data_IF_552744795058
#
_entry.id   IF_552744795058
#
_cell.length_a   1.000
_cell.length_b   1.000
_cell.length_c   1.000
_cell.angle_alpha   90.00
_cell.angle_beta   90.00
_cell.angle_gamma   90.00
#
_symmetry.space_group_name_H-M   'P 1'
#
loop_
_entity.id
_entity.type
_entity.pdbx_description
1 polymer ?
#
# COMPACT_ATOMS: atom_id res chain seq x y z
N UNK A 1 -8.11 14.62 -27.10
CA UNK A 1 -9.65 14.14 -26.86
C UNK A 1 -10.47 15.45 -27.40
N UNK A 2 -11.76 14.70 -28.38
CA UNK A 2 -11.99 16.14 -28.88
C UNK A 2 -13.63 17.02 -27.87
N UNK A 3 -13.34 16.08 -27.09
CA UNK A 3 -14.48 16.55 -26.24
C UNK A 3 -13.91 17.84 -24.86
N UNK A 4 -12.70 17.93 -25.01
CA UNK A 4 -12.10 18.80 -23.64
C UNK A 4 -12.17 20.48 -24.66
N UNK A 5 -12.41 21.11 -23.38
CA UNK A 5 -12.41 22.73 -23.36
C UNK A 5 -10.83 23.27 -23.13
N UNK A 6 -10.62 24.07 -23.27
CA UNK A 6 -9.36 25.18 -22.60
C UNK A 6 -9.77 24.96 -20.83
N UNK A 7 -8.45 24.82 -20.00
CA UNK A 7 -8.51 24.54 -18.27
C UNK A 7 -9.14 24.24 -18.01
N UNK A 8 -9.77 23.38 -18.59
CA UNK A 8 -10.45 21.28 -18.09
C UNK A 8 -9.31 20.71 -17.61
N UNK A 9 -9.47 19.73 -16.86
CA UNK A 9 -8.78 19.16 -16.04
C UNK A 9 -8.73 17.41 -16.03
N UNK A 10 -7.99 16.78 -16.59
CA UNK A 10 -7.71 15.37 -17.06
C UNK A 10 -7.24 14.77 -15.91
N UNK A 11 -7.75 13.89 -15.00
CA UNK A 11 -7.15 13.10 -13.74
C UNK A 11 -6.75 11.99 -14.27
N UNK A 12 -5.69 11.35 -13.63
CA UNK A 12 -5.45 9.84 -14.08
C UNK A 12 -5.23 9.32 -12.99
N UNK A 13 -6.12 8.54 -12.34
CA UNK A 13 -6.59 7.90 -10.78
C UNK A 13 -6.29 6.16 -10.83
N UNK A 14 -5.10 5.87 -11.59
CA UNK A 14 -4.83 4.65 -11.92
C UNK A 14 -3.36 4.40 -11.30
N UNK A 15 -2.50 3.13 -11.88
CA UNK A 15 -1.43 3.10 -11.35
C UNK A 15 -0.41 3.25 -12.41
N UNK A 16 -0.71 3.94 -13.01
CA UNK A 16 -0.11 4.76 -14.04
C UNK A 16 2.22 5.13 -13.73
N UNK A 17 2.71 4.82 -14.69
CA UNK A 17 4.00 5.14 -14.80
C UNK A 17 4.23 6.78 -14.84
N UNK A 18 4.73 7.64 -13.75
CA UNK A 18 5.34 8.70 -13.33
C UNK A 18 5.88 9.03 -14.43
N UNK A 19 6.26 8.97 -15.48
CA UNK A 19 7.07 9.53 -16.47
C UNK A 19 6.35 9.53 -17.82
N UNK A 20 5.24 8.62 -17.62
CA UNK A 20 4.02 8.98 -18.56
C UNK A 20 3.44 10.12 -18.27
N UNK A 21 3.19 10.55 -16.92
CA UNK A 21 2.48 11.31 -16.22
C UNK A 21 3.31 12.86 -16.77
N UNK A 22 4.37 12.80 -16.57
CA UNK A 22 5.16 14.15 -17.14
C UNK A 22 4.95 14.50 -18.24
N UNK A 23 5.12 13.35 -18.94
CA UNK A 23 4.87 13.79 -20.84
C UNK A 23 3.48 13.87 -21.07
N UNK A 24 2.76 13.20 -20.81
CA UNK A 24 1.10 13.93 -20.92
C UNK A 24 0.77 15.20 -20.22
N UNK A 25 1.10 15.26 -19.34
CA UNK A 25 1.21 16.72 -18.58
C UNK A 25 2.03 17.83 -19.92
N UNK A 26 2.91 17.31 -20.32
CA UNK A 26 3.26 18.39 -21.27
C UNK A 26 2.38 18.28 -22.18
N UNK A 27 2.27 17.29 -22.78
CA UNK A 27 1.38 17.15 -24.21
C UNK A 27 -0.56 17.73 -24.11
N UNK A 28 -0.49 18.06 -22.79
CA UNK A 28 -2.31 18.61 -22.39
C UNK A 28 -1.72 19.94 -22.01
N UNK A 29 -0.77 20.66 -21.43
CA UNK A 29 -0.24 21.70 -21.52
C UNK A 29 -0.32 22.33 -22.71
N UNK A 30 0.14 22.14 -23.49
CA UNK A 30 0.54 22.73 -25.01
C UNK A 30 -1.08 22.66 -25.46
N UNK A 31 -2.24 22.37 -24.78
CA UNK A 31 -3.59 22.41 -25.18
C UNK A 31 -4.68 23.29 -24.75
N UNK A 32 -3.79 24.07 -23.71
CA UNK A 32 -4.24 24.70 -22.18
C UNK A 32 -5.29 23.94 -21.54
N UNK A 33 -5.04 22.36 -21.10
CA UNK A 33 -5.45 21.23 -20.38
C UNK A 33 -4.90 21.48 -19.65
N UNK A 34 -5.27 20.84 -18.02
CA UNK A 34 -4.21 20.81 -17.09
C UNK A 34 -4.27 18.96 -16.78
N UNK A 35 -3.28 18.74 -16.43
CA UNK A 35 -3.38 16.97 -15.75
C UNK A 35 -2.83 16.83 -14.76
N UNK A 36 -3.33 16.00 -13.64
CA UNK A 36 -3.36 15.66 -12.31
C UNK A 36 -3.28 13.99 -11.99
N UNK A 37 -2.11 13.76 -11.64
CA UNK A 37 -2.38 12.17 -11.43
C UNK A 37 -2.36 11.87 -9.60
N UNK A 38 -2.81 11.07 -9.82
CA UNK A 38 -3.47 10.53 -8.23
C UNK A 38 -3.07 8.82 -7.80
N UNK A 39 -2.13 8.88 -7.14
CA UNK A 39 -1.77 8.00 -6.41
C UNK A 39 -2.84 7.30 -5.48
N UNK A 40 -3.27 6.59 -5.72
CA UNK A 40 -4.35 5.70 -5.12
C UNK A 40 -4.55 4.38 -3.96
N UNK A 41 -4.31 4.72 -2.86
CA UNK A 41 -4.27 3.67 -1.99
C UNK A 41 -6.01 3.23 -0.83
N UNK A 42 -6.11 1.82 -0.50
CA UNK A 42 -7.58 1.41 0.44
C UNK A 42 -7.81 -0.12 -0.49
N UNK A 43 -7.54 -0.46 -1.76
CA UNK A 43 -7.82 -1.24 -1.90
C UNK A 43 -9.46 -1.46 -1.94
N UNK A 44 -9.94 -2.47 -2.50
CA UNK A 44 -11.46 -3.28 -2.44
C UNK A 44 -12.22 -2.30 -0.88
N UNK A 45 -11.63 -1.82 0.49
CA UNK A 45 -12.27 -1.58 1.26
C UNK A 45 -12.49 0.18 1.05
N UNK A 46 -11.68 0.79 0.32
CA UNK A 46 -11.56 2.42 -0.29
C UNK A 46 -12.92 3.03 -0.03
N UNK A 47 -14.15 1.93 -0.59
CA UNK A 47 -15.77 2.38 -1.03
C UNK A 47 -16.03 2.58 0.91
N UNK A 48 -15.50 1.52 1.50
CA UNK A 48 -16.37 2.09 2.86
C UNK A 48 -14.96 2.72 4.47
N UNK A 49 -13.84 3.18 3.64
CA UNK A 49 -13.06 3.79 4.41
C UNK A 49 -12.63 4.98 4.51
N UNK A 50 -12.54 4.96 2.82
CA UNK A 50 -12.01 6.22 2.25
C UNK A 50 -10.46 6.01 1.41
N UNK A 51 -9.92 6.41 0.67
CA UNK A 51 -8.63 6.45 0.04
C UNK A 51 -7.85 7.09 0.20
N UNK A 52 -6.39 6.75 0.64
CA UNK A 52 -5.63 7.76 1.40
C UNK A 52 -4.73 7.85 -0.81
N UNK A 53 -4.80 9.63 -0.65
CA UNK A 53 -3.88 10.28 -2.29
C UNK A 53 -3.36 10.98 -2.20
N UNK A 54 -2.38 10.46 -3.05
CA UNK A 54 -1.11 11.06 -3.68
C UNK A 54 -1.14 11.83 -4.59
N UNK A 55 -1.27 12.84 -4.90
CA UNK A 55 -1.74 14.21 -5.81
C UNK A 55 -0.52 14.37 -6.26
N UNK A 56 -0.28 14.39 -7.80
CA UNK A 56 0.79 15.31 -8.36
C UNK A 56 0.31 16.43 -9.44
N UNK A 57 0.62 17.10 -9.91
CA UNK A 57 -0.38 17.54 -10.44
C UNK A 57 0.22 19.85 -10.58
N UNK A 58 0.31 20.48 -11.12
CA UNK A 58 -0.09 22.36 -11.05
C UNK A 58 -0.89 22.35 -9.52
N UNK A 59 -0.63 24.00 -8.69
CA UNK A 59 -1.06 24.23 -7.80
C UNK A 59 -2.51 24.31 -7.40
N UNK A 60 -3.01 25.18 -9.43
CA UNK A 60 -4.00 25.59 -9.47
C UNK A 60 -5.19 24.79 -9.49
N UNK A 61 -4.92 23.75 -10.67
CA UNK A 61 -6.10 22.92 -10.69
C UNK A 61 -6.03 21.79 -9.53
N UNK A 62 -5.02 20.90 -8.78
CA UNK A 62 -4.96 20.54 -7.65
C UNK A 62 -5.56 21.03 -6.12
N UNK A 63 -5.42 22.12 -6.25
CA UNK A 63 -6.20 23.46 -4.96
C UNK A 63 -7.90 23.15 -5.64
N UNK A 64 -8.37 23.88 -6.68
CA UNK A 64 -9.73 23.38 -7.17
C UNK A 64 -10.42 22.24 -7.22
N UNK A 65 -9.41 21.09 -7.18
CA UNK A 65 -10.28 19.54 -6.78
C UNK A 65 -9.80 19.23 -5.83
N UNK A 66 -9.38 19.99 -3.98
CA UNK A 66 -9.52 19.67 -3.08
C UNK A 66 -10.81 19.31 -2.60
N UNK A 67 -11.97 19.93 -3.24
CA UNK A 67 -13.00 19.18 -2.30
C UNK A 67 -13.76 17.91 -2.87
N UNK A 68 -13.01 17.66 -3.63
CA UNK A 68 -13.19 16.25 -4.44
C UNK A 68 -12.35 14.91 -3.88
N UNK A 69 -10.88 15.43 -3.81
CA UNK A 69 -10.15 14.78 -2.65
C UNK A 69 -10.62 14.89 -2.06
N UNK A 70 -10.73 15.41 -0.89
CA UNK A 70 -11.39 15.45 0.14
C UNK A 70 -12.88 14.35 0.83
N UNK A 71 -13.43 14.41 -0.16
CA UNK A 71 -14.90 14.00 -0.48
C UNK A 71 -14.49 11.85 -0.29
N UNK A 72 -13.45 12.15 -1.26
CA UNK A 72 -12.93 10.78 -1.62
C UNK A 72 -11.98 10.10 0.04
N UNK A 73 -11.59 10.65 0.45
CA UNK A 73 -10.38 10.41 1.66
C UNK A 73 -11.33 10.17 2.58
N UNK A 74 -10.40 9.11 3.61
CA UNK A 74 -10.93 8.89 5.35
C UNK A 74 -11.18 9.95 5.86
N UNK A 75 -10.60 11.00 5.74
CA UNK A 75 -11.00 12.27 6.67
C UNK A 75 -10.12 11.37 8.24
N UNK A 76 -10.34 12.81 9.25
CA UNK A 76 -9.15 12.80 10.65
C UNK A 76 -10.17 11.38 11.47
N UNK A 77 -9.63 10.85 11.85
CA UNK A 77 -10.07 9.49 12.63
C UNK A 77 -11.08 8.45 12.56
N UNK A 78 -11.37 8.33 10.89
CA UNK A 78 -12.02 7.31 10.55
C UNK A 78 -11.30 5.86 10.86
N UNK A 79 -10.00 6.20 10.14
CA UNK A 79 -8.97 4.72 10.32
C UNK A 79 -8.03 4.95 11.38
N UNK A 80 -7.63 6.10 11.21
CA UNK A 80 -6.70 6.36 12.60
C UNK A 80 -7.04 7.43 12.98
N UNK A 81 -6.37 7.76 14.32
CA UNK A 81 -6.23 8.85 15.40
C UNK A 81 -4.95 9.81 14.69
N UNK A 82 -5.24 10.96 14.84
CA UNK A 82 -3.95 11.85 14.96
C UNK A 82 -2.39 11.59 15.09
N UNK A 83 -1.46 11.57 14.78
CA UNK A 83 0.29 11.51 14.97
C UNK A 83 0.20 12.10 16.35
N UNK A 84 0.73 11.91 17.21
CA UNK A 84 0.61 12.25 18.99
C UNK A 84 1.93 13.52 18.87
N UNK A 85 1.39 14.46 19.36
CA UNK A 85 2.10 15.75 19.60
C UNK A 85 1.47 16.98 17.83
N UNK A 86 1.05 16.16 17.01
CA UNK A 86 0.38 17.74 15.67
C UNK A 86 -0.85 18.04 16.39
N UNK A 87 -0.64 19.61 16.87
CA UNK A 87 -1.18 21.00 17.26
C UNK A 87 -2.52 21.23 16.15
N UNK A 88 -3.62 22.45 16.25
CA UNK A 88 -4.29 22.68 15.66
C UNK A 88 -4.98 22.59 14.58
N UNK A 89 -5.35 22.92 13.51
CA UNK A 89 -6.05 22.09 12.38
C UNK A 89 -5.57 21.07 11.75
N UNK A 90 -6.57 20.01 11.38
CA UNK A 90 -6.09 19.13 10.49
C UNK A 90 -5.44 19.51 9.10
N UNK A 91 -4.41 18.99 9.07
CA UNK A 91 -3.92 18.82 7.96
C UNK A 91 -4.63 18.36 6.31
N UNK A 92 -4.20 18.40 5.43
CA UNK A 92 -4.60 17.51 4.17
C UNK A 92 -4.33 15.86 4.57
N UNK A 93 -3.08 15.89 4.74
CA UNK A 93 -2.29 14.53 5.00
C UNK A 93 -2.90 13.88 5.99
N UNK A 94 -3.09 14.40 7.48
CA UNK A 94 -3.73 13.81 8.09
C UNK A 94 -5.69 13.54 7.74
N UNK A 95 -6.18 14.18 7.01
CA UNK A 95 -7.64 13.93 6.54
C UNK A 95 -7.52 12.72 5.30
N UNK A 96 -6.06 12.01 4.93
CA UNK A 96 -5.37 10.90 4.19
C UNK A 96 -5.28 11.40 2.56
N UNK A 97 -5.14 12.81 2.20
CA UNK A 97 -4.72 13.12 1.23
C UNK A 97 -3.44 14.08 0.86
N UNK A 98 -2.44 14.38 -0.14
CA UNK A 98 -1.39 15.10 0.02
C UNK A 98 -1.32 15.45 -1.15
N UNK A 99 -1.20 16.52 -1.69
CA UNK A 99 -0.31 17.29 -3.02
C UNK A 99 0.99 17.00 -2.70
N UNK A 100 1.60 16.03 -3.87
CA UNK A 100 3.02 15.82 -3.39
C UNK A 100 3.91 16.73 -4.54
N UNK A 101 3.60 17.25 -5.28
CA UNK A 101 4.44 18.21 -6.02
C UNK A 101 4.06 18.48 -7.51
N UNK A 102 4.96 18.35 -8.66
CA UNK A 102 4.17 18.77 -9.77
C UNK A 102 3.48 17.43 -10.51
N UNK A 103 3.56 17.44 -11.79
CA UNK A 103 2.82 16.33 -12.44
C UNK A 103 3.97 15.07 -12.37
N UNK A 104 3.36 13.90 -11.71
CA UNK A 104 4.26 12.56 -11.81
C UNK A 104 4.52 12.49 -10.16
N UNK A 105 4.52 12.99 -9.63
CA UNK A 105 4.66 13.25 -7.69
C UNK A 105 3.91 12.08 -7.41
N UNK A 106 2.27 12.23 -7.40
CA UNK A 106 1.68 11.40 -7.36
C UNK A 106 1.75 9.97 -7.01
N UNK A 107 1.85 9.13 -8.76
CA UNK A 107 1.88 8.19 -8.79
C UNK A 107 3.63 7.71 -8.51
N UNK A 108 4.59 8.85 -8.36
CA UNK A 108 6.24 8.11 -7.93
C UNK A 108 5.88 7.85 -6.42
N UNK A 109 5.20 8.70 -5.21
CA UNK A 109 4.94 8.39 -4.20
C UNK A 109 4.57 7.08 -3.90
N UNK A 110 3.41 6.93 -5.09
CA UNK A 110 2.65 5.73 -4.89
C UNK A 110 3.26 4.47 -5.32
N UNK A 111 4.29 4.39 -6.15
CA UNK A 111 4.87 3.72 -6.46
C UNK A 111 6.35 3.05 -5.71
N UNK A 112 6.61 4.26 -4.97
CA UNK A 112 7.56 4.00 -3.61
C UNK A 112 6.42 3.19 -2.15
N UNK A 113 5.26 3.60 -2.34
CA UNK A 113 4.63 2.80 -1.56
C UNK A 113 4.38 1.39 -1.76
N UNK A 114 3.94 0.86 -2.52
CA UNK A 114 4.05 -0.29 -3.55
C UNK A 114 5.28 -1.26 -3.33
N UNK A 115 6.08 -0.35 -3.81
CA UNK A 115 7.56 -1.60 -3.38
C UNK A 115 7.54 -1.59 -2.28
N UNK A 116 7.50 -0.87 -0.89
CA UNK A 116 7.26 -1.30 0.66
C UNK A 116 6.26 -2.12 0.68
N UNK A 117 5.12 -2.18 0.34
CA UNK A 117 3.90 -2.72 0.73
C UNK A 117 4.50 -4.46 0.00
N UNK A 118 4.73 -4.74 -0.88
CA UNK A 118 5.28 -5.80 -1.78
C UNK A 118 6.75 -6.57 -1.18
N UNK A 119 7.04 -5.60 -0.29
CA UNK A 119 8.54 -5.98 0.29
C UNK A 119 7.75 -6.51 1.73
N UNK A 120 6.64 -5.83 2.47
CA UNK A 120 6.33 -6.42 3.43
C UNK A 120 5.86 -7.83 3.38
N UNK A 121 4.76 -7.89 2.25
CA UNK A 121 3.85 -9.02 1.96
C UNK A 121 5.12 -10.36 1.85
N UNK A 122 6.22 -9.67 1.12
CA UNK A 122 6.48 -11.10 0.73
C UNK A 122 7.59 -11.47 1.90
N UNK A 123 8.58 -10.74 2.96
CA UNK A 123 8.56 -10.75 4.32
C UNK A 123 7.98 -11.85 5.22
N UNK A 124 6.14 -11.30 5.41
CA UNK A 124 5.18 -12.55 5.81
C UNK A 124 5.30 -13.64 5.24
N UNK A 125 5.05 -13.56 4.06
CA UNK A 125 5.01 -14.81 3.28
C UNK A 125 6.13 -15.93 3.58
N UNK A 126 7.76 -15.44 3.79
CA UNK A 126 8.84 -15.79 3.74
C UNK A 126 8.54 -16.77 5.31
N UNK A 127 8.47 -15.65 6.10
CA UNK A 127 8.46 -16.02 7.93
C UNK A 127 7.37 -17.24 7.73
N UNK A 128 6.01 -16.80 7.56
CA UNK A 128 5.19 -18.06 7.59
C UNK A 128 5.46 -19.18 6.89
N UNK A 129 5.92 -19.40 6.19
CA UNK A 129 6.15 -20.72 5.39
C UNK A 129 7.77 -21.16 6.15
N UNK A 130 8.50 -20.74 6.80
CA UNK A 130 9.31 -20.60 7.17
C UNK A 130 8.26 -21.77 9.41
N UNK A 131 8.00 -21.20 9.29
CA UNK A 131 7.03 -21.67 10.63
C UNK A 131 6.28 -23.01 9.92
N UNK A 132 4.96 -22.86 9.13
CA UNK A 132 4.87 -23.99 8.44
C UNK A 132 5.32 -25.36 7.74
N UNK A 133 6.47 -25.02 7.59
CA UNK A 133 7.71 -25.74 7.22
C UNK A 133 8.72 -26.19 8.80
N UNK A 134 8.20 -25.91 9.90
CA UNK A 134 8.91 -26.08 11.24
C UNK A 134 8.84 -27.33 11.87
N UNK A 135 7.80 -28.30 11.35
CA UNK A 135 7.77 -30.03 11.36
C UNK A 135 8.31 -30.44 10.28
N UNK A 136 9.47 -30.11 9.47
CA UNK A 136 10.56 -30.61 8.65
C UNK A 136 10.98 -32.22 9.20
N UNK A 137 11.50 -31.83 10.47
CA UNK A 137 12.43 -32.55 11.21
C UNK A 137 11.54 -33.91 11.76
N UNK A 138 10.21 -33.86 11.69
CA UNK A 138 8.99 -35.03 12.40
C UNK A 138 8.63 -35.95 11.05
N UNK A 139 9.41 -35.56 9.40
CA UNK A 139 9.20 -36.78 8.62
C UNK A 139 10.64 -37.73 8.74
N UNK A 140 9.49 -38.84 9.23
CA UNK A 140 11.13 -40.18 10.18
C UNK A 140 11.67 -40.50 8.59
N UNK A 141 11.34 -40.49 7.51
CA UNK A 141 11.53 -40.80 6.18
C UNK A 141 11.78 -40.00 4.54
N UNK A 142 12.78 -39.36 4.69
CA UNK A 142 13.15 -38.44 3.65
C UNK A 142 13.70 -39.22 3.05
N UNK A 143 13.27 -39.48 1.69
CA UNK A 143 14.40 -39.95 0.76
C UNK A 143 15.34 -39.09 0.33
N UNK A 144 16.42 -39.01 1.11
CA UNK A 144 17.69 -38.44 0.58
C UNK A 144 18.35 -39.20 -0.94
N UNK A 145 18.11 -38.47 -1.90
CA UNK A 145 18.61 -38.48 -3.35
C UNK A 145 19.67 -37.21 -3.32
N UNK A 146 20.57 -37.40 -4.66
CA UNK A 146 21.90 -36.56 -5.07
C UNK A 146 21.79 -35.28 -5.15
N UNK A 147 20.65 -34.71 -4.81
CA UNK A 147 20.07 -33.66 -4.69
C UNK A 147 19.62 -33.21 -3.70
N UNK A 148 19.33 -33.84 -2.37
CA UNK A 148 18.81 -33.46 -1.31
C UNK A 148 19.85 -33.70 0.17
N UNK A 149 20.24 -32.53 0.57
CA UNK A 149 21.57 -32.83 2.15
C UNK A 149 20.61 -33.12 2.62
N UNK A 150 21.14 -34.37 3.28
CA UNK A 150 20.17 -34.76 4.72
C UNK A 150 20.32 -33.39 5.81
N UNK A 151 19.26 -33.38 6.48
CA UNK A 151 18.93 -32.59 7.36
C UNK A 151 20.23 -33.25 8.66
N UNK A 152 20.82 -32.26 9.33
CA UNK A 152 21.97 -32.66 10.44
C UNK A 152 21.23 -32.50 11.36
N UNK A 153 20.15 -32.33 12.03
CA UNK A 153 19.91 -31.98 13.06
C UNK A 153 17.53 -32.19 13.11
N UNK A 154 17.42 -33.16 12.49
CA UNK A 154 15.88 -33.10 12.58
C UNK A 154 15.61 -33.04 14.00
N UNK A 155 16.08 -33.02 14.87
CA UNK A 155 15.64 -32.87 16.54
C UNK A 155 14.98 -31.37 16.49
N UNK A 156 15.88 -30.58 15.96
CA UNK A 156 15.79 -29.22 15.95
C UNK A 156 14.70 -28.28 15.65
N UNK A 157 13.56 -29.50 14.34
CA UNK A 157 12.61 -28.74 13.63
C UNK A 157 11.76 -29.73 13.97
N UNK A 158 10.91 -30.12 14.99
CA UNK A 158 9.74 -30.85 15.25
C UNK A 158 8.65 -30.06 15.68
N UNK A 159 8.28 -28.68 15.08
CA UNK A 159 7.26 -27.86 15.74
C UNK A 159 6.04 -28.52 15.04
N UNK A 160 5.31 -28.07 15.42
CA UNK A 160 3.33 -27.99 14.90
C UNK A 160 2.85 -27.12 15.75
N UNK A 161 2.71 -25.91 14.63
CA UNK A 161 2.73 -24.59 15.00
C UNK A 161 1.19 -24.41 14.41
N UNK A 162 0.17 -23.66 15.44
CA UNK A 162 -0.90 -22.90 14.64
C UNK A 162 -0.93 -21.67 14.07
N UNK A 163 -0.53 -21.52 12.84
CA UNK A 163 -0.45 -20.05 12.25
C UNK A 163 -1.38 -19.41 12.73
N UNK A 164 -2.36 -19.14 12.67
CA UNK A 164 -3.84 -18.56 12.92
C UNK A 164 -3.61 -18.29 14.35
N UNK A 165 -3.27 -18.56 15.40
CA UNK A 165 -2.52 -18.57 16.48
C UNK A 165 -2.05 -17.85 16.82
N UNK A 166 -0.64 -18.13 15.98
CA UNK A 166 0.35 -17.02 15.91
C UNK A 166 0.34 -15.59 15.24
N UNK A 167 -0.27 -15.58 14.17
CA UNK A 167 -0.67 -14.69 13.53
C UNK A 167 -1.58 -13.58 14.44
N UNK A 168 -2.85 -14.18 15.15
CA UNK A 168 -3.41 -13.52 16.27
C UNK A 168 -2.46 -12.52 16.79
N UNK A 169 -1.56 -13.44 18.15
CA UNK A 169 -0.40 -13.07 18.68
C UNK A 169 -0.16 -11.54 18.08
N UNK A 170 0.72 -11.74 16.81
CA UNK A 170 1.23 -10.72 16.06
C UNK A 170 0.80 -9.53 15.94
N UNK A 171 -0.70 -9.47 15.45
CA UNK A 171 -1.28 -8.49 15.58
C UNK A 171 -1.94 -7.73 16.71
N UNK A 172 -1.71 -8.75 18.03
CA UNK A 172 -2.43 -7.33 19.07
C UNK A 172 -1.05 -6.84 20.03
N UNK A 173 0.30 -6.80 19.33
CA UNK A 173 0.71 -5.92 19.72
C UNK A 173 2.30 -6.20 19.61
N UNK A 174 2.85 -6.66 18.24
CA UNK A 174 4.24 -6.56 18.16
C UNK A 174 4.71 -5.41 17.62
N UNK A 175 5.59 -5.80 16.86
CA UNK A 175 6.59 -4.65 16.26
C UNK A 175 6.33 -4.66 14.75
N UNK A 176 5.68 -5.99 14.13
CA UNK A 176 4.94 -5.87 13.16
C UNK A 176 4.02 -5.71 12.91
N UNK A 177 3.47 -5.41 14.01
CA UNK A 177 1.56 -5.25 13.73
C UNK A 177 1.63 -4.39 12.54
N UNK A 178 0.29 -4.71 11.68
CA UNK A 178 -0.22 -3.78 10.19
C UNK A 178 -1.27 -4.42 10.42
N UNK A 179 -1.76 -3.63 8.92
CA UNK A 179 -2.76 -3.88 8.50
C UNK A 179 -3.11 -5.47 7.50
N UNK A 180 -1.83 -5.55 6.91
CA UNK A 180 -1.40 -6.52 6.13
C UNK A 180 -1.12 -7.80 7.15
N UNK A 181 -0.94 -7.60 8.57
CA UNK A 181 -0.95 -9.13 9.76
C UNK A 181 -2.13 -9.20 10.12
N UNK A 182 -3.23 -7.74 9.97
CA UNK A 182 -4.50 -8.09 10.35
C UNK A 182 -5.20 -9.11 9.02
N UNK A 183 -4.99 -8.65 7.71
CA UNK A 183 -5.45 -9.00 6.56
C UNK A 183 -5.08 -10.87 6.77
N UNK A 184 -3.80 -10.79 7.00
CA UNK A 184 -2.93 -12.25 7.28
C UNK A 184 -3.73 -13.26 7.98
N UNK A 185 -4.32 -12.59 9.72
CA UNK A 185 -4.42 -13.41 10.25
C UNK A 185 -6.13 -13.85 10.07
N UNK A 186 -6.65 -13.09 9.12
CA UNK A 186 -8.32 -13.40 8.98
C UNK A 186 -7.89 -14.48 7.79
N UNK A 187 -6.88 -14.15 6.92
CA UNK A 187 -7.16 -15.42 5.86
C UNK A 187 -6.50 -16.64 6.21
N UNK A 188 -6.03 -16.80 7.92
CA UNK A 188 -5.27 -17.97 8.07
C UNK A 188 -6.42 -18.84 9.10
N UNK A 189 -7.79 -17.81 9.42
CA UNK A 189 -8.18 -18.45 10.29
C UNK A 189 -9.49 -18.95 9.24
#
# INVERSE_FOLDING_TARGET
>A
TPHLAEGDTVIDGGNSNHKDDIRRAAELADRGLHYVDVGVSGGVWGLDNGYALMIGGEDEPVGRLEPVFRSLAPGVGNVIGRTEGREGEPTTAEEGFLHCGPAGAGHFVKMVHNGIEYGLMAAYAEGLNILASAGIGLAADQEHNAETAPMRRPEEYQYQFDLAEITEVWRRGTVIRSWLVDLTANALF
#
